data_IF_136540686901
#
_entry.id   IF_136540686901
#
_cell.length_a   1.000
_cell.length_b   1.000
_cell.length_c   1.000
_cell.angle_alpha   90.00
_cell.angle_beta   90.00
_cell.angle_gamma   90.00
#
_symmetry.space_group_name_H-M   'P 1'
#
loop_
_entity.id
_entity.type
_entity.pdbx_description
1 polymer ?
#
# COMPACT_ATOMS: atom_id res chain seq x y z
N UNK A 1 -0.79 6.09 17.40
CA UNK A 1 -0.74 5.51 15.90
C UNK A 1 -1.66 5.84 15.08
N UNK A 2 -1.28 6.47 14.15
CA UNK A 2 -2.22 6.61 12.91
C UNK A 2 -3.01 5.20 12.42
N UNK A 3 -4.47 5.56 11.93
CA UNK A 3 -5.62 4.98 11.44
C UNK A 3 -4.96 3.86 10.54
N UNK A 4 -5.33 2.81 10.86
CA UNK A 4 -5.69 1.88 9.33
C UNK A 4 -6.27 0.61 10.09
N UNK A 5 -7.33 -0.23 8.78
CA UNK A 5 -7.56 -1.39 9.44
C UNK A 5 -7.08 -2.40 8.71
N UNK A 6 -7.05 -3.44 9.17
CA UNK A 6 -6.82 -4.78 8.37
C UNK A 6 -8.06 -5.91 8.24
N UNK A 7 -9.05 -5.91 7.36
CA UNK A 7 -9.98 -6.60 7.15
C UNK A 7 -9.60 -7.96 6.77
N UNK A 8 -10.24 -9.23 7.38
CA UNK A 8 -9.97 -10.41 6.74
C UNK A 8 -10.79 -11.24 6.43
N UNK A 9 -11.27 -11.88 5.09
CA UNK A 9 -12.00 -12.64 4.83
C UNK A 9 -11.26 -13.83 3.95
N UNK A 10 -11.12 -15.06 4.14
CA UNK A 10 -11.42 -16.16 3.36
C UNK A 10 -10.39 -15.99 2.45
N UNK A 11 -8.92 -15.97 3.24
CA UNK A 11 -7.87 -15.48 1.99
C UNK A 11 -7.62 -14.33 1.62
N UNK A 12 -8.72 -12.98 1.71
CA UNK A 12 -8.61 -11.87 1.80
C UNK A 12 -8.42 -10.94 2.82
N UNK A 13 -7.06 -10.35 2.67
CA UNK A 13 -6.69 -8.85 3.81
C UNK A 13 -6.49 -7.83 2.98
N UNK A 14 -7.63 -7.20 3.11
CA UNK A 14 -7.67 -5.92 2.79
C UNK A 14 -7.24 -4.97 3.73
N UNK A 15 -6.24 -4.18 3.16
CA UNK A 15 -5.71 -2.86 4.15
C UNK A 15 -6.10 -1.63 4.12
N UNK A 16 -7.08 -0.96 4.82
CA UNK A 16 -7.41 0.29 4.75
C UNK A 16 -6.59 1.55 5.36
N UNK A 17 -6.19 2.26 4.47
CA UNK A 17 -4.94 2.65 4.45
C UNK A 17 -3.37 2.62 4.85
N UNK A 18 -2.46 2.88 4.49
CA UNK A 18 -0.94 2.84 4.35
C UNK A 18 -0.24 3.65 5.33
N UNK A 19 -0.37 3.76 6.51
CA UNK A 19 -0.72 4.76 7.81
C UNK A 19 1.00 5.03 7.89
N UNK A 20 1.67 5.99 8.43
CA UNK A 20 3.17 6.26 8.29
C UNK A 20 3.91 5.13 9.71
N UNK A 21 2.89 4.70 10.38
CA UNK A 21 3.31 3.19 11.26
C UNK A 21 3.36 2.26 10.78
N UNK A 22 2.97 2.03 9.56
CA UNK A 22 2.48 0.51 8.71
C UNK A 22 2.81 -0.65 9.42
N UNK A 23 4.54 -0.20 9.39
CA UNK A 23 5.30 -1.39 9.74
C UNK A 23 4.98 -1.87 11.07
N UNK A 24 4.76 -0.83 12.14
CA UNK A 24 5.24 -0.82 13.67
C UNK A 24 3.97 -2.27 13.49
N UNK A 25 2.62 -1.30 12.97
CA UNK A 25 1.48 -2.06 13.40
C UNK A 25 1.26 -3.64 12.78
N UNK A 26 1.91 -3.61 11.72
CA UNK A 26 1.96 -5.36 11.06
C UNK A 26 3.01 -6.04 12.05
N UNK A 27 4.21 -5.64 12.81
CA UNK A 27 5.03 -6.10 13.57
C UNK A 27 4.31 -6.33 14.52
N UNK A 28 3.94 -5.65 15.13
CA UNK A 28 3.05 -5.70 16.41
C UNK A 28 1.90 -6.58 16.51
N UNK A 29 1.12 -6.83 15.27
CA UNK A 29 -0.19 -7.64 14.80
C UNK A 29 0.13 -9.06 14.19
N UNK A 30 1.59 -9.35 14.20
CA UNK A 30 1.87 -10.55 12.96
C UNK A 30 1.10 -10.37 12.15
N UNK A 31 1.08 -9.27 11.26
CA UNK A 31 0.25 -9.48 10.02
C UNK A 31 1.80 -9.31 8.86
N UNK A 32 1.14 -10.49 8.64
CA UNK A 32 2.00 -11.12 7.12
C UNK A 32 1.80 -10.83 5.74
N UNK A 33 0.30 -11.14 5.86
CA UNK A 33 -0.26 -10.74 4.06
C UNK A 33 -1.11 -9.86 4.35
N UNK A 34 -0.66 -8.92 3.17
CA UNK A 34 -1.88 -8.10 2.51
C UNK A 34 -2.10 -8.06 1.04
N UNK A 35 -3.14 -8.37 0.48
CA UNK A 35 -3.46 -8.27 -1.26
C UNK A 35 -4.25 -7.45 -1.57
N UNK A 36 -4.65 -6.41 -0.90
CA UNK A 36 -5.58 -5.87 -1.33
C UNK A 36 -5.48 -4.06 -0.35
N UNK A 37 -5.28 -2.78 -1.49
CA UNK A 37 -5.55 -1.60 -0.52
C UNK A 37 -7.04 -0.87 -0.90
N UNK A 38 -6.99 -0.21 0.10
CA UNK A 38 -8.20 0.48 -0.10
C UNK A 38 -8.05 1.94 0.98
N UNK A 39 -7.73 3.31 -0.15
CA UNK A 39 -7.54 4.14 0.35
C UNK A 39 -8.74 4.58 0.54
N UNK A 40 -8.49 5.82 1.66
CA UNK A 40 -9.88 7.02 2.09
C UNK A 40 -9.97 8.08 1.54
N UNK A 41 -9.02 8.53 1.74
CA UNK A 41 -7.85 10.11 1.23
C UNK A 41 -6.26 9.98 1.45
N UNK A 42 -6.00 10.78 0.64
CA UNK A 42 -4.62 11.23 0.25
C UNK A 42 -3.88 11.86 1.02
N UNK A 43 -4.33 11.93 2.12
CA UNK A 43 -3.32 12.41 3.10
C UNK A 43 -2.61 11.95 3.58
N UNK A 44 -1.06 12.54 4.44
CA UNK A 44 0.10 12.13 4.55
C UNK A 44 -0.09 10.82 5.13
N UNK A 45 -0.97 11.27 6.31
CA UNK A 45 -1.23 9.89 7.87
C UNK A 45 -2.05 8.72 7.45
N UNK A 46 -2.44 8.66 6.28
CA UNK A 46 -3.12 7.48 5.53
C UNK A 46 -2.29 6.48 4.44
N UNK A 47 -1.47 7.48 4.07
CA UNK A 47 -0.66 7.28 2.56
C UNK A 47 0.66 7.15 2.29
N UNK A 48 1.31 8.12 3.53
CA UNK A 48 3.28 7.59 3.44
C UNK A 48 3.81 6.30 4.00
N UNK A 49 2.98 5.81 4.28
CA UNK A 49 3.58 3.86 4.56
C UNK A 49 3.59 3.17 3.71
N UNK A 50 2.82 3.65 2.22
CA UNK A 50 3.08 2.97 0.76
C UNK A 50 4.06 2.02 0.61
N UNK A 51 5.36 2.60 0.95
CA UNK A 51 6.60 1.73 0.61
C UNK A 51 6.87 1.05 1.18
N UNK A 52 6.15 0.30 2.53
CA UNK A 52 5.99 -0.78 3.32
C UNK A 52 5.41 -1.88 2.46
N UNK A 53 4.39 -1.84 1.44
CA UNK A 53 4.03 -2.55 0.93
C UNK A 53 5.19 -3.40 0.07
N UNK A 54 6.22 -2.91 -0.28
CA UNK A 54 7.39 -3.61 -0.97
C UNK A 54 7.45 -5.10 -0.27
N UNK A 55 7.51 -5.15 0.76
CA UNK A 55 7.92 -6.09 1.48
C UNK A 55 6.73 -7.50 1.45
N UNK A 56 5.41 -7.13 1.77
CA UNK A 56 4.29 -8.29 1.06
C UNK A 56 4.16 -8.46 -0.40
N UNK A 57 4.67 -7.60 -1.36
CA UNK A 57 4.93 -7.46 -2.98
C UNK A 57 6.11 -9.25 -2.69
N UNK A 58 7.16 -8.68 -2.02
CA UNK A 58 8.21 -9.37 -2.22
C UNK A 58 7.95 -11.12 -2.03
N UNK A 59 7.67 -10.79 -0.73
CA UNK A 59 7.31 -12.23 0.30
C UNK A 59 6.08 -13.29 -0.24
N UNK A 60 5.17 -12.61 -0.46
CA UNK A 60 3.70 -13.29 -1.50
C UNK A 60 3.91 -13.04 -2.68
N UNK A 61 4.68 -12.54 -3.42
CA UNK A 61 5.07 -12.46 -5.40
C UNK A 61 4.00 -12.09 -5.78
N UNK A 62 3.14 -10.99 -5.25
CA UNK A 62 1.92 -10.19 -6.43
C UNK A 62 2.12 -8.78 -6.17
N UNK A 63 1.55 -8.44 -7.28
CA UNK A 63 0.76 -7.07 -7.44
C UNK A 63 -0.15 -6.63 -6.21
N UNK A 64 -0.10 -5.92 -6.09
CA UNK A 64 -1.12 -5.31 -4.99
C UNK A 64 -2.25 -4.11 -5.44
N UNK A 65 -3.52 -4.96 -6.16
CA UNK A 65 -4.43 -3.45 -6.20
C UNK A 65 -4.74 -2.65 -5.09
N UNK A 66 -4.76 -1.33 -5.27
CA UNK A 66 -4.88 -0.37 -4.05
C UNK A 66 -6.18 0.48 -5.17
N UNK A 67 -6.90 0.44 -4.50
CA UNK A 67 -8.58 0.98 -4.70
C UNK A 67 -8.78 2.57 -4.17
N UNK A 68 -9.08 3.45 -4.22
CA UNK A 68 -9.67 4.50 -4.16
C UNK A 68 -10.36 5.91 -4.84
N UNK A 69 -11.23 6.87 -4.34
CA UNK A 69 -11.31 7.65 -5.60
C UNK A 69 -10.61 8.69 -6.57
N UNK A 70 -10.96 8.67 -7.71
CA UNK A 70 -10.51 9.12 -8.13
C UNK A 70 -9.15 10.84 -8.12
N UNK A 71 -9.50 11.78 -6.89
CA UNK A 71 -8.83 12.86 -6.55
C UNK A 71 -7.33 11.97 -5.91
N UNK A 72 -7.89 10.83 -4.86
CA UNK A 72 -6.85 9.85 -4.40
C UNK A 72 -5.89 9.11 -5.42
N UNK A 73 -6.63 8.43 -6.26
CA UNK A 73 -5.13 7.82 -7.38
C UNK A 73 -4.65 8.67 -7.74
N UNK A 74 -5.15 9.90 -8.13
CA UNK A 74 -4.26 10.99 -8.95
C UNK A 74 -3.19 11.69 -7.80
N UNK A 75 -3.52 11.76 -7.04
CA UNK A 75 -2.61 12.36 -5.42
C UNK A 75 -1.46 10.96 -5.29
N UNK A 76 -1.84 9.90 -5.82
CA UNK A 76 -0.61 8.68 -4.78
C UNK A 76 -0.05 8.62 -6.91
N UNK A 77 -0.37 8.99 -7.87
CA UNK A 77 0.34 8.77 -8.88
C UNK A 77 1.54 9.95 -9.16
N UNK A 78 1.03 10.97 -8.46
CA UNK A 78 1.58 12.24 -8.54
C UNK A 78 2.72 11.92 -7.24
N UNK A 79 2.16 12.21 -6.24
CA UNK A 79 3.63 11.84 -4.77
C UNK A 79 4.48 11.07 -5.20
N UNK A 80 4.08 9.46 -5.65
CA UNK A 80 4.74 8.55 -5.58
C UNK A 80 5.01 7.90 -7.21
N UNK A 81 4.99 8.77 -7.87
CA UNK A 81 5.54 8.91 -9.09
C UNK A 81 6.66 7.88 -9.60
N UNK A 82 7.50 7.22 -8.82
CA UNK A 82 8.43 6.43 -8.78
C UNK A 82 8.46 5.34 -8.72
N UNK A 83 7.41 5.32 -7.79
CA UNK A 83 6.33 3.76 -8.08
C UNK A 83 6.13 3.20 -8.97
N UNK A 84 5.63 4.18 -10.30
CA UNK A 84 4.81 3.69 -11.68
C UNK A 84 5.95 4.03 -12.56
N UNK A 85 6.60 4.62 -12.82
CA UNK A 85 7.37 5.29 -13.71
C UNK A 85 8.70 3.94 -13.77
N UNK A 86 8.27 3.64 -15.52
CA UNK A 86 9.40 2.55 -16.07
C UNK A 86 11.20 2.87 -15.83
N UNK A 87 11.03 4.55 -15.49
CA UNK A 87 12.64 4.84 -15.82
C UNK A 87 13.04 4.52 -14.42
N UNK A 88 12.04 4.57 -13.66
CA UNK A 88 12.97 4.64 -11.71
C UNK A 88 13.49 3.20 -11.42
N UNK A 89 14.45 3.25 -11.93
CA UNK A 89 15.69 2.00 -11.06
C UNK A 89 15.12 0.55 -10.74
N UNK A 90 16.09 -0.35 -12.42
CA UNK A 90 16.00 -1.39 -11.97
C UNK A 90 16.62 -2.09 -10.62
N UNK A 91 15.80 -2.87 -10.18
CA UNK A 91 16.45 -3.19 -8.66
C UNK A 91 15.95 -2.39 -7.33
N UNK A 92 15.97 -2.99 -6.11
CA UNK A 92 15.54 -2.42 -5.18
C UNK A 92 14.50 -2.52 -4.30
N UNK A 93 13.73 -3.08 -4.98
CA UNK A 93 12.51 -3.71 -4.26
C UNK A 93 11.51 -2.53 -4.09
N UNK A 94 10.84 -1.69 -5.31
CA UNK A 94 10.29 -0.93 -4.94
C UNK A 94 8.87 -1.41 -5.02
N UNK A 95 7.46 -1.10 -4.47
CA UNK A 95 6.58 -1.52 -4.42
C UNK A 95 5.57 -1.62 -6.16
N UNK A 96 5.21 -2.50 -6.07
CA UNK A 96 4.38 -3.65 -6.96
C UNK A 96 2.52 -3.32 -6.85
N UNK A 97 2.33 -1.73 -8.06
CA UNK A 97 0.83 -1.82 -7.16
C UNK A 97 0.38 -1.42 -8.88
N UNK A 98 -1.51 -2.28 -8.35
CA UNK A 98 -1.89 -1.42 -9.53
C UNK A 98 -3.28 -0.93 -8.93
N UNK A 99 -3.80 0.58 -9.54
CA UNK A 99 -4.23 1.85 -9.06
C UNK A 99 -5.50 1.35 -10.09
N UNK A 100 -6.75 1.81 -8.80
CA UNK A 100 -8.19 1.54 -9.65
C UNK A 100 -8.88 2.63 -8.99
N UNK A 101 -9.73 3.14 -9.65
CA UNK A 101 -10.82 4.21 -9.27
C UNK A 101 -12.04 3.29 -9.17
#
# INVERSE_FOLDING_TARGET
MRSSILVRNKGNHLLIDTSTDLRQQCLTNNITHINQVLYTHHHADHLHGIDELRSFNHFNNIVIPCYGNKDTIHEIKEKFNYIFSASTQVGGGLPRLALHI
#
